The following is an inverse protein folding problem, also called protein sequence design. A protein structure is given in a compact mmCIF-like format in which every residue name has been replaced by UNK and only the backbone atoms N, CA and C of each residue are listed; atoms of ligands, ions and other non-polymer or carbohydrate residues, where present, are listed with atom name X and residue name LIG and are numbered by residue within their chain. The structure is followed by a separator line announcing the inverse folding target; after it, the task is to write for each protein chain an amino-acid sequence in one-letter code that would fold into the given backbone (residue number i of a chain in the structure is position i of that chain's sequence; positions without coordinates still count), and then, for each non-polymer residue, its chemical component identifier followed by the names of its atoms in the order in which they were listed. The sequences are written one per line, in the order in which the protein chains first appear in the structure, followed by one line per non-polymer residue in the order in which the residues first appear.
data_IF_884710197743
#
_entry.id   IF_884710197743
#
_cell.length_a   1.000
_cell.length_b   1.000
_cell.length_c   1.000
_cell.angle_alpha   90.00
_cell.angle_beta   90.00
_cell.angle_gamma   90.00
#
_symmetry.space_group_name_H-M   'P 1'
#
loop_
_entity.id
_entity.type
_entity.pdbx_description
1 polymer ?
#
# COMPACT_ATOMS: atom_id res chain seq x y z
N UNK A 1 18.64 -38.64 9.87
CA UNK A 1 18.79 -37.78 8.36
C UNK A 1 17.97 -37.15 7.46
N UNK A 2 16.71 -37.16 7.72
CA UNK A 2 15.47 -36.24 7.57
C UNK A 2 15.67 -34.67 8.31
N UNK A 3 15.74 -34.80 9.60
CA UNK A 3 15.61 -33.74 10.30
C UNK A 3 16.93 -32.53 10.13
N UNK A 4 18.04 -32.75 10.17
CA UNK A 4 19.39 -32.52 9.52
C UNK A 4 18.97 -31.70 8.17
N UNK A 5 18.25 -31.93 7.22
CA UNK A 5 17.72 -31.43 5.88
C UNK A 5 16.70 -30.39 5.98
N UNK A 6 15.89 -30.56 6.69
CA UNK A 6 14.77 -29.69 7.26
C UNK A 6 15.44 -28.50 8.23
N UNK A 7 16.32 -28.90 9.06
CA UNK A 7 16.51 -27.57 9.62
C UNK A 7 17.80 -26.49 8.99
N UNK A 8 18.69 -27.66 7.64
CA UNK A 8 19.47 -26.94 6.75
C UNK A 8 18.54 -26.11 5.89
N UNK A 9 17.32 -26.21 5.23
CA UNK A 9 16.75 -25.98 4.28
C UNK A 9 15.92 -24.42 4.79
N UNK A 10 15.48 -24.84 6.35
CA UNK A 10 14.84 -23.93 6.76
C UNK A 10 15.81 -22.53 7.16
N UNK A 11 17.01 -23.10 7.81
CA UNK A 11 17.76 -21.72 8.37
C UNK A 11 18.17 -20.96 7.23
N UNK A 12 18.67 -21.77 5.68
CA UNK A 12 18.97 -20.83 4.54
C UNK A 12 17.78 -20.26 4.09
N UNK A 13 16.64 -20.83 3.81
CA UNK A 13 15.36 -19.93 4.16
C UNK A 13 15.18 -18.47 4.86
N UNK A 14 15.56 -18.84 5.93
CA UNK A 14 14.96 -17.94 7.07
C UNK A 14 15.88 -16.51 6.67
N UNK A 15 17.06 -16.74 6.86
CA UNK A 15 18.78 -15.70 6.63
C UNK A 15 18.13 -15.09 4.83
N UNK A 16 17.58 -15.95 3.71
CA UNK A 16 17.75 -15.03 2.74
C UNK A 16 16.43 -14.33 2.85
N UNK A 17 14.92 -14.62 3.47
CA UNK A 17 13.93 -14.19 4.12
C UNK A 17 14.13 -12.53 5.10
N UNK A 18 14.98 -12.89 5.84
CA UNK A 18 15.79 -11.68 6.83
C UNK A 18 16.56 -10.59 5.99
N UNK A 19 16.94 -11.18 5.06
CA UNK A 19 17.85 -10.17 3.80
C UNK A 19 16.58 -10.00 2.93
N UNK A 20 15.81 -10.56 2.85
CA UNK A 20 14.70 -10.03 1.74
C UNK A 20 13.59 -9.13 2.02
N UNK A 21 13.22 -9.02 3.19
CA UNK A 21 12.10 -8.43 3.97
C UNK A 21 12.51 -7.28 4.40
N UNK A 22 14.20 -7.09 4.96
CA UNK A 22 15.29 -5.94 5.22
C UNK A 22 14.97 -4.84 4.38
N UNK A 23 15.46 -6.00 2.95
CA UNK A 23 15.69 -4.42 1.68
C UNK A 23 14.53 -3.97 1.57
N UNK A 24 13.19 -4.87 1.28
CA UNK A 24 11.70 -4.47 0.79
C UNK A 24 11.15 -3.05 1.86
N UNK A 25 11.54 -3.71 3.03
CA UNK A 25 11.12 -2.81 4.15
C UNK A 25 11.79 -1.26 4.03
N UNK A 26 13.14 -1.39 3.97
CA UNK A 26 13.82 -0.18 3.64
C UNK A 26 13.25 0.85 2.78
N UNK A 27 13.14 -0.10 1.32
CA UNK A 27 13.32 0.72 0.32
C UNK A 27 11.49 1.36 0.70
N UNK A 28 10.51 0.67 1.30
CA UNK A 28 9.32 1.32 1.61
C UNK A 28 9.39 2.65 2.59
N UNK A 29 10.10 2.37 4.11
CA UNK A 29 10.29 2.97 4.99
C UNK A 29 10.84 4.37 3.95
N UNK A 30 11.99 4.35 3.38
CA UNK A 30 12.78 5.55 2.41
C UNK A 30 11.70 6.38 2.02
N UNK A 31 10.87 5.64 1.27
CA UNK A 31 9.92 6.64 0.18
C UNK A 31 8.94 7.33 1.16
N UNK A 32 8.68 6.78 2.65
CA UNK A 32 7.40 7.49 3.57
C UNK A 32 8.61 8.78 4.17
N UNK A 33 9.91 8.05 4.44
CA UNK A 33 10.24 9.43 4.74
C UNK A 33 10.71 10.58 4.57
N UNK A 34 10.63 10.22 2.55
CA UNK A 34 10.78 11.55 1.97
C UNK A 34 9.63 11.76 1.50
N UNK A 35 8.45 11.67 1.62
CA UNK A 35 7.13 12.01 1.74
C UNK A 35 7.14 13.14 3.42
N UNK A 36 7.40 12.45 4.43
CA UNK A 36 7.19 13.14 5.28
C UNK A 36 8.42 14.40 5.80
N UNK A 37 9.46 14.07 5.25
CA UNK A 37 10.43 15.22 4.99
C UNK A 37 9.69 16.87 4.58
N UNK A 38 9.09 16.06 3.21
CA UNK A 38 8.08 17.36 2.32
C UNK A 38 7.31 18.08 3.30
N UNK A 39 6.13 17.34 3.92
CA UNK A 39 5.36 17.88 4.65
C UNK A 39 6.09 18.68 6.40
N UNK A 40 6.83 17.53 6.52
CA UNK A 40 7.82 18.41 8.05
C UNK A 40 7.94 19.83 7.65
N UNK A 41 8.77 20.36 6.58
CA UNK A 41 9.46 21.19 6.11
C UNK A 41 7.98 22.51 5.99
N UNK A 42 7.00 21.84 5.76
CA UNK A 42 5.93 22.81 5.41
C UNK A 42 4.90 23.21 6.63
N UNK A 43 4.89 21.79 8.07
CA UNK A 43 3.76 22.09 8.83
C UNK A 43 4.59 22.16 10.32
N UNK A 44 5.92 22.28 10.27
CA UNK A 44 6.94 21.94 11.73
C UNK A 44 6.85 20.94 12.52
N UNK A 45 6.30 19.84 11.79
CA UNK A 45 5.46 18.49 12.99
C UNK A 45 7.16 18.28 13.55
N UNK A 46 7.04 17.61 14.38
CA UNK A 46 8.29 17.22 15.00
C UNK A 46 8.97 16.04 14.21
N UNK A 47 10.13 15.77 14.33
CA UNK A 47 10.90 14.36 14.04
C UNK A 47 10.67 13.62 14.37
N UNK A 48 10.56 13.40 15.67
CA UNK A 48 10.12 11.92 17.14
C UNK A 48 8.55 11.75 16.36
N UNK A 49 7.88 12.75 15.98
CA UNK A 49 6.08 12.13 15.41
C UNK A 49 6.06 11.41 14.20
N UNK A 50 7.25 11.83 13.15
CA UNK A 50 7.64 10.76 11.81
C UNK A 50 7.86 10.09 12.14
N UNK A 51 9.04 10.05 13.08
CA UNK A 51 9.81 8.03 13.60
C UNK A 51 7.99 7.26 13.88
N UNK A 52 7.07 8.11 15.15
CA UNK A 52 6.48 7.24 15.27
C UNK A 52 5.12 6.82 13.99
N UNK A 53 4.62 7.71 13.22
CA UNK A 53 4.20 7.30 11.77
C UNK A 53 4.89 6.17 11.03
N UNK A 54 6.31 6.38 10.88
CA UNK A 54 6.44 5.03 10.20
C UNK A 54 6.60 4.05 10.87
N UNK A 55 7.09 3.99 12.16
CA UNK A 55 6.66 2.46 12.82
C UNK A 55 5.29 2.10 12.53
N UNK A 56 4.58 2.85 13.03
CA UNK A 56 3.00 2.24 12.71
C UNK A 56 2.56 2.56 11.18
N UNK A 57 3.06 2.49 10.37
CA UNK A 57 3.16 2.42 8.78
C UNK A 57 3.63 0.56 8.60
N UNK A 58 4.84 0.25 9.01
CA UNK A 58 5.38 -0.58 9.12
C UNK A 58 4.21 -1.84 8.22
N UNK A 59 3.51 -2.45 9.69
CA UNK A 59 2.82 -2.97 9.38
C UNK A 59 1.65 -3.50 7.96
N UNK A 60 1.41 -2.04 7.70
CA UNK A 60 0.81 -2.11 6.22
C UNK A 60 1.82 -2.85 4.92
N UNK A 61 2.80 -2.48 5.03
CA UNK A 61 3.85 -3.19 4.07
C UNK A 61 3.93 -4.65 4.39
N UNK A 62 4.00 -4.87 5.43
CA UNK A 62 4.65 -6.17 6.16
C UNK A 62 2.95 -6.96 5.37
N UNK A 63 2.19 -6.99 4.90
CA UNK A 63 1.10 -7.92 4.38
C UNK A 63 1.59 -7.97 2.80
N UNK A 64 2.04 -6.83 2.09
CA UNK A 64 2.82 -7.09 0.65
C UNK A 64 4.20 -7.74 0.46
N UNK A 65 4.86 -6.86 1.99
CA UNK A 65 6.56 -7.57 2.07
C UNK A 65 6.83 -9.23 2.27
N UNK A 66 6.16 -10.02 3.28
CA UNK A 66 6.12 -11.04 3.28
C UNK A 66 6.43 -12.00 2.35
N UNK A 67 4.71 -12.08 0.88
CA UNK A 67 4.71 -13.10 0.50
C UNK A 67 5.97 -12.62 -0.69
N UNK A 68 6.21 -11.29 -0.99
CA UNK A 68 7.59 -11.04 -2.08
C UNK A 68 8.78 -11.90 -1.70
N UNK A 69 9.07 -11.21 -0.02
CA UNK A 69 9.88 -11.95 0.63
C UNK A 69 10.03 -13.80 0.83
N UNK A 70 9.34 -14.45 0.46
CA UNK A 70 9.07 -15.83 0.58
C UNK A 70 9.64 -16.21 -0.75
N UNK A 71 9.04 -15.97 -1.29
CA UNK A 71 9.10 -16.03 -3.08
C UNK A 71 10.80 -16.12 -3.47
N UNK A 72 11.46 -14.51 -2.86
CA UNK A 72 12.98 -14.30 -3.01
C UNK A 72 13.27 -15.19 -2.63
N UNK A 73 13.38 -15.50 -0.98
CA UNK A 73 14.48 -16.25 0.10
C UNK A 73 13.79 -17.79 -0.92
N UNK A 74 13.00 -18.35 -1.54
CA UNK A 74 12.78 -19.83 -2.04
C UNK A 74 13.55 -19.32 -3.13
N UNK A 75 13.19 -18.70 -4.38
CA UNK A 75 14.11 -18.61 -5.60
C UNK A 75 15.54 -18.68 -5.24
N UNK A 76 16.23 -17.50 -4.36
CA UNK A 76 17.59 -17.52 -3.89
C UNK A 76 18.43 -19.10 -3.36
N UNK A 77 17.24 -19.47 -2.45
CA UNK A 77 18.00 -20.64 -1.44
C UNK A 77 18.26 -21.86 -2.64
N UNK A 78 17.11 -22.03 -3.23
CA UNK A 78 17.59 -23.19 -3.95
C UNK A 78 17.93 -22.78 -5.39
N UNK A 79 18.05 -21.85 -5.82
CA UNK A 79 19.16 -21.19 -6.92
C UNK A 79 20.45 -21.62 -6.21
N UNK A 80 20.40 -21.12 -5.19
CA UNK A 80 22.69 -21.48 -4.81
C UNK A 80 22.64 -23.04 -4.41
N UNK A 81 21.93 -23.56 -3.77
CA UNK A 81 21.56 -25.14 -3.79
C UNK A 81 21.61 -26.04 -4.97
N UNK A 82 21.41 -25.35 -5.86
CA UNK A 82 20.85 -26.05 -7.39
C UNK A 82 22.69 -25.29 -7.97
N UNK A 83 22.94 -24.36 -7.81
CA UNK A 83 24.16 -24.13 -8.31
C UNK A 83 25.94 -24.89 -7.71
N UNK A 84 25.40 -24.57 -6.60
CA UNK A 84 26.72 -25.87 -5.71
C UNK A 84 26.58 -27.39 -5.76
N UNK A 85 25.13 -28.08 -6.62
CA UNK A 85 25.36 -28.93 -6.92
C UNK A 85 24.84 -29.93 -5.28
N UNK A 86 24.39 -29.30 -4.49
CA UNK A 86 23.65 -29.45 -3.23
C UNK A 86 22.47 -30.65 -3.58
N UNK A 87 21.79 -29.94 -4.82
CA UNK A 87 20.53 -30.88 -4.86
C UNK A 87 20.39 -31.50 -5.77
N UNK A 88 21.74 -31.81 -6.39
CA UNK A 88 22.24 -33.07 -7.45
C UNK A 88 22.47 -34.17 -6.29
N UNK A 89 23.27 -33.78 -5.53
CA UNK A 89 23.68 -34.94 -4.36
C UNK A 89 22.55 -35.39 -3.74
N UNK A 90 21.72 -34.21 -3.40
CA UNK A 90 20.59 -34.95 -2.58
C UNK A 90 19.80 -36.00 -3.37
N UNK A 91 19.84 -36.03 -4.46
CA UNK A 91 18.95 -36.67 -5.72
C UNK A 91 19.41 -38.09 -5.63
N UNK A 92 20.79 -37.61 -5.87
CA UNK A 92 21.75 -38.94 -6.00
C UNK A 92 21.70 -39.92 -4.47
N UNK A 93 21.55 -39.33 -3.40
CA UNK A 93 21.42 -40.01 -2.25
C UNK A 93 19.59 -39.93 -2.17
N UNK A 94 19.04 -39.99 -3.17
CA UNK A 94 17.82 -40.71 -3.13
C UNK A 94 17.04 -39.93 -2.33
N UNK A 95 16.86 -38.56 -2.09
CA UNK A 95 16.12 -37.55 -1.57
C UNK A 95 15.32 -37.01 -2.87
N UNK A 96 14.05 -37.24 -2.67
CA UNK A 96 12.66 -36.71 -3.55
C UNK A 96 12.74 -35.07 -3.76
N UNK A 97 12.39 -34.33 -4.81
CA UNK A 97 11.91 -33.41 -4.69
C UNK A 97 10.70 -32.66 -3.65
N UNK A 98 10.25 -33.73 -3.98
CA UNK A 98 8.40 -33.40 -2.92
C UNK A 98 9.27 -33.46 -1.49
N UNK A 99 10.42 -34.12 -1.08
CA UNK A 99 10.59 -34.47 0.41
C UNK A 99 11.49 -32.52 0.46
N UNK A 100 12.12 -32.29 0.10
CA UNK A 100 12.63 -31.15 -0.29
C UNK A 100 11.76 -29.72 -0.06
N UNK A 101 10.37 -30.05 -0.56
CA UNK A 101 9.36 -29.21 -0.59
C UNK A 101 9.11 -29.06 0.61
N UNK A 102 9.03 -30.04 1.50
CA UNK A 102 8.27 -30.18 3.08
C UNK A 102 8.97 -28.62 3.83
N UNK A 103 10.27 -28.47 3.82
CA UNK A 103 10.55 -27.05 4.87
C UNK A 103 10.35 -25.90 4.73
N UNK A 104 10.07 -25.91 2.87
CA UNK A 104 9.41 -24.72 2.13
C UNK A 104 8.13 -24.80 2.59
N UNK A 105 6.82 -25.53 2.65
CA UNK A 105 5.86 -25.57 3.19
C UNK A 105 5.33 -24.97 4.60
N UNK A 106 6.51 -25.55 5.05
CA UNK A 106 6.29 -25.59 6.83
C UNK A 106 6.63 -23.75 7.12
N UNK A 107 7.69 -23.49 6.24
CA UNK A 107 8.28 -22.26 6.25
C UNK A 107 7.11 -20.91 5.50
N UNK A 108 6.71 -21.47 4.58
CA UNK A 108 5.39 -20.50 3.47
C UNK A 108 4.27 -20.74 4.93
N UNK A 109 3.99 -21.77 5.29
CA UNK A 109 2.72 -21.76 6.65
C UNK A 109 2.95 -20.71 7.26
N UNK A 110 4.20 -20.76 7.89
CA UNK A 110 4.64 -19.59 8.88
C UNK A 110 4.57 -18.33 8.43
N UNK A 111 4.75 -17.83 7.23
CA UNK A 111 4.74 -16.46 6.75
C UNK A 111 3.51 -16.34 6.27
N UNK A 112 2.69 -17.28 5.99
CA UNK A 112 0.87 -16.92 5.99
C UNK A 112 0.45 -16.56 6.95
N UNK A 113 0.93 -17.02 8.26
CA UNK A 113 0.53 -16.77 9.93
C UNK A 113 1.01 -15.43 10.06
N UNK A 114 2.25 -14.82 10.20
CA UNK A 114 2.76 -13.74 10.22
C UNK A 114 1.90 -12.46 9.29
N UNK A 115 1.66 -12.74 7.93
CA UNK A 115 1.12 -12.18 7.29
C UNK A 115 -0.36 -11.80 7.58
N UNK A 116 -1.40 -12.87 8.05
CA UNK A 116 -2.46 -13.04 8.31
C UNK A 116 -3.00 -12.15 9.52
N UNK A 117 -1.94 -12.03 10.23
CA UNK A 117 -1.91 -11.57 11.41
C UNK A 117 -1.29 -9.79 11.26
N UNK A 118 -0.28 -9.51 10.64
CA UNK A 118 -0.64 -8.30 10.14
C UNK A 118 -1.26 -7.60 9.25
N UNK A 119 -1.95 -8.77 8.38
CA UNK A 119 -3.49 -8.14 7.56
C UNK A 119 -4.96 -7.85 8.26
N UNK A 120 -5.09 -8.48 9.12
CA UNK A 120 -6.12 -8.72 10.13
C UNK A 120 -6.48 -7.71 11.23
N UNK A 121 -5.05 -7.69 11.98
CA UNK A 121 -4.59 -7.14 13.45
C UNK A 121 -4.07 -5.46 13.14
N UNK A 122 -2.32 -5.97 12.75
CA UNK A 122 -1.79 -4.48 12.79
C UNK A 122 -2.07 -3.93 12.15
N UNK A 123 -2.43 -4.00 10.41
CA UNK A 123 -2.74 -2.89 9.97
C UNK A 123 -4.09 -2.21 10.51
N UNK A 124 -4.91 -2.82 10.09
CA UNK A 124 -6.04 -2.19 10.92
C UNK A 124 -5.91 -0.68 12.18
N UNK A 125 -4.92 -1.47 13.31
CA UNK A 125 -4.41 -0.64 14.31
C UNK A 125 -3.61 0.37 13.96
N UNK A 126 -2.16 0.24 13.02
CA UNK A 126 -1.95 1.24 12.37
C UNK A 126 -2.44 2.42 11.82
N UNK A 127 -3.00 1.96 10.96
CA UNK A 127 -4.25 2.83 10.25
C UNK A 127 -4.79 4.04 11.66
N UNK A 128 -6.16 3.18 12.24
CA UNK A 128 -6.24 3.56 13.59
C UNK A 128 -5.48 4.76 14.02
N UNK A 129 -3.86 4.50 14.66
CA UNK A 129 -3.50 5.06 15.19
C UNK A 129 -2.70 6.74 14.17
N UNK A 130 -2.44 6.43 13.63
CA UNK A 130 -2.61 7.65 12.12
C UNK A 130 -3.62 8.44 12.05
N UNK A 131 -4.71 7.95 12.03
CA UNK A 131 -5.96 8.79 12.06
C UNK A 131 -5.89 9.19 13.28
N UNK A 132 -5.93 9.31 14.38
CA UNK A 132 -6.39 9.43 15.46
C UNK A 132 -5.35 10.71 15.91
N UNK A 133 -4.02 10.20 15.72
CA UNK A 133 -2.96 11.15 15.69
C UNK A 133 -3.18 12.12 14.82
N UNK A 134 -3.08 11.66 13.54
CA UNK A 134 -3.38 13.35 12.23
C UNK A 134 -4.44 14.22 12.89
N UNK A 135 -5.67 13.69 13.58
CA UNK A 135 -6.69 14.41 14.08
C UNK A 135 -6.29 15.45 14.98
N UNK A 136 -5.62 14.49 15.87
CA UNK A 136 -5.10 15.26 17.47
C UNK A 136 -3.85 16.44 16.72
N UNK A 137 -3.16 16.17 15.97
CA UNK A 137 -1.66 16.84 15.29
C UNK A 137 -3.03 18.29 14.40
N UNK A 138 -4.19 17.78 14.02
CA UNK A 138 -4.35 19.29 13.05
C UNK A 138 -5.51 19.95 14.30
N UNK A 139 -6.05 19.51 15.26
CA UNK A 139 -6.49 19.83 16.18
C UNK A 139 -5.78 20.80 17.09
N UNK A 140 -4.37 20.69 17.62
CA UNK A 140 -3.30 21.11 18.75
C UNK A 140 -2.73 22.11 17.75
N UNK A 141 -2.62 22.59 16.22
CA UNK A 141 -2.24 23.46 15.85
C UNK A 141 -3.64 24.64 15.44
N UNK A 142 -3.38 25.95 16.86
CA UNK A 142 -4.57 27.01 16.04
C UNK A 142 -3.92 27.40 14.53
N UNK A 143 -2.92 26.93 14.34
CA UNK A 143 -1.93 27.54 12.89
C UNK A 143 -2.12 26.46 12.29
N UNK A 144 -2.82 26.93 11.03
CA UNK A 144 -3.12 25.94 9.58
C UNK A 144 -2.10 25.88 8.95
N UNK A 145 -0.82 26.24 9.31
CA UNK A 145 0.66 26.12 8.78
C UNK A 145 0.86 26.82 7.91
N UNK A 146 0.14 28.10 7.34
CA UNK A 146 -0.27 29.31 6.27
C UNK A 146 1.42 29.69 6.87
N UNK A 147 2.34 29.84 5.60
CA UNK A 147 3.76 30.72 5.22
C UNK A 147 2.84 31.95 4.84
N UNK A 148 3.35 32.83 5.44
CA UNK A 148 3.06 34.58 5.57
C UNK A 148 3.74 35.18 3.72
N UNK A 149 3.28 35.45 2.80
CA UNK A 149 3.48 35.84 1.66
C UNK A 149 3.60 34.72 0.40
N UNK A 150 3.17 33.73 0.71
CA UNK A 150 3.32 32.55 0.07
C UNK A 150 2.29 32.06 -0.43
N UNK A 151 1.95 30.89 -1.49
CA UNK A 151 1.09 31.22 -1.79
C UNK A 151 0.34 29.02 -1.18
N UNK A 152 -0.44 28.79 -0.49
CA UNK A 152 -0.66 28.14 0.10
C UNK A 152 -1.65 27.31 0.24
N UNK A 153 -1.14 25.31 -0.68
CA UNK A 153 -2.49 24.83 -1.13
C UNK A 153 -3.28 24.12 0.55
N UNK A 154 -4.18 25.01 0.67
CA UNK A 154 -5.55 24.17 1.46
C UNK A 154 -6.12 23.41 0.98
N UNK A 155 -6.20 22.23 0.95
CA UNK A 155 -7.44 21.10 0.43
C UNK A 155 -7.30 21.79 -1.03
N UNK A 156 -8.96 21.90 -1.80
CA UNK A 156 -9.19 22.61 -3.00
C UNK A 156 -8.39 23.85 -3.28
N UNK A 157 -8.26 24.43 -1.87
CA UNK A 157 -8.67 25.68 -2.16
C UNK A 157 -6.78 26.27 -2.41
N UNK A 158 -6.51 27.44 -3.12
CA UNK A 158 -5.12 27.78 -3.44
C UNK A 158 -5.47 29.43 -2.12
N UNK A 159 -4.53 29.35 -1.09
CA UNK A 159 -4.70 30.15 -0.31
C UNK A 159 -3.52 31.12 -0.11
N UNK A 160 -3.75 32.44 -0.23
CA UNK A 160 -2.49 33.70 -0.03
C UNK A 160 -2.39 34.46 1.14
N UNK A 161 -1.59 34.39 1.63
CA UNK A 161 -2.20 35.13 3.10
C UNK A 161 -1.31 36.30 3.28
N UNK A 162 -1.12 37.53 3.61
CA UNK A 162 0.02 38.59 3.34
C UNK A 162 0.91 38.49 4.65
N UNK A 163 -0.72 38.85 5.85
CA UNK A 163 0.47 38.62 7.45
C UNK A 163 -0.54 37.54 7.90
N UNK A 164 0.03 36.67 9.15
CA UNK A 164 -0.62 36.14 10.20
C UNK A 164 -0.23 36.75 11.69
N UNK A 165 -1.13 36.98 12.44
CA UNK A 165 -1.09 37.91 13.63
C UNK A 165 -1.80 37.31 15.03
N UNK A 166 -0.91 36.67 15.70
CA UNK A 166 -1.76 36.31 16.83
C UNK A 166 -2.15 34.70 16.97
N UNK A 167 -1.78 34.02 15.59
CA UNK A 167 -2.01 32.78 15.49
C UNK A 167 -3.08 32.35 14.68
N UNK A 168 -4.50 33.31 14.62
CA UNK A 168 -5.67 33.01 14.45
C UNK A 168 -6.44 33.94 13.44
N UNK A 169 -5.42 35.32 13.35
CA UNK A 169 -5.93 36.04 12.36
C UNK A 169 -5.68 36.15 11.50
N UNK A 170 -5.72 35.96 9.97
CA UNK A 170 -5.10 36.63 8.85
C UNK A 170 -5.45 37.81 8.17
N UNK A 171 -4.41 38.39 7.68
CA UNK A 171 -4.21 39.61 7.37
C UNK A 171 -4.12 39.78 5.43
N UNK A 172 -5.23 40.20 4.36
CA UNK A 172 -5.05 40.60 3.43
C UNK A 172 -4.82 38.86 2.62
N UNK A 173 -5.76 38.36 2.32
CA UNK A 173 -5.99 37.07 1.81
C UNK A 173 -6.49 37.02 0.39
N UNK A 174 -6.31 35.98 0.19
CA UNK A 174 -6.73 35.75 -1.21
C UNK A 174 -7.17 34.19 -1.89
N UNK A 175 -8.05 33.95 -1.73
CA UNK A 175 -8.61 32.51 -1.82
C UNK A 175 -8.93 32.31 -3.66
N UNK A 176 -8.24 31.26 -3.91
CA UNK A 176 -8.21 30.42 -5.11
C UNK A 176 -9.53 29.07 -5.25
N UNK A 177 -10.54 28.98 -5.40
CA UNK A 177 -11.21 27.86 -5.04
C UNK A 177 -11.32 27.09 -6.40
N UNK A 178 -10.84 25.83 -6.58
CA UNK A 178 -10.39 25.28 -7.68
C UNK A 178 -11.73 23.89 -7.98
N UNK A 179 -12.71 23.81 -7.49
CA UNK A 179 -13.65 23.20 -7.34
C UNK A 179 -14.41 22.89 -8.89
N UNK A 180 -14.62 21.94 -9.38
CA UNK A 180 -15.06 21.72 -11.24
C UNK A 180 -16.06 21.80 -11.37
N UNK A 181 -17.01 22.74 -10.53
CA UNK A 181 -18.36 23.46 -11.07
C UNK A 181 -18.59 24.84 -10.86
N UNK A 182 -17.41 25.46 -10.30
CA UNK A 182 -17.46 27.08 -9.93
C UNK A 182 -16.29 27.78 -9.36
N UNK A 183 -15.06 27.45 -10.43
CA UNK A 183 -14.31 28.74 -10.08
C UNK A 183 -14.37 29.85 -9.70
N UNK A 184 -14.18 30.26 -8.08
CA UNK A 184 -13.99 31.74 -7.88
C UNK A 184 -13.33 32.05 -6.92
N UNK A 185 -12.67 33.36 -7.16
CA UNK A 185 -11.49 33.74 -6.47
C UNK A 185 -12.10 34.84 -5.58
N UNK A 186 -11.64 34.59 -4.60
CA UNK A 186 -12.39 35.43 -2.85
C UNK A 186 -11.11 35.94 -2.63
N UNK A 187 -11.42 37.17 -2.48
CA UNK A 187 -10.23 38.51 -1.41
C UNK A 187 -11.04 38.84 -0.39
N UNK A 188 -10.08 39.04 0.95
CA UNK A 188 -10.86 39.65 2.33
C UNK A 188 -9.16 40.43 2.94
N UNK A 189 -9.94 41.40 3.45
CA UNK A 189 -9.13 41.92 4.48
C UNK A 189 -8.74 41.72 5.62
N UNK A 190 -9.26 41.12 6.45
CA UNK A 190 -9.34 39.72 7.43
C UNK A 190 -10.19 38.45 7.45
N UNK A 191 -9.24 37.67 7.73
CA UNK A 191 -9.59 36.11 8.28
C UNK A 191 -9.68 35.91 9.54
N UNK A 192 -10.32 34.89 9.92
CA UNK A 192 -9.68 34.16 11.36
C UNK A 192 -10.60 32.95 11.27
N UNK A 193 -9.87 31.84 11.57
CA UNK A 193 -9.94 30.42 11.61
C UNK A 193 -10.82 29.77 12.50
N UNK A 194 -12.15 29.28 12.54
CA UNK A 194 -13.29 28.55 13.70
C UNK A 194 -13.00 27.19 13.43
N UNK A 195 -13.00 26.42 14.43
CA UNK A 195 -13.24 24.57 14.75
C UNK A 195 -14.58 25.14 15.33
N UNK A 196 -15.30 24.43 14.93
CA UNK A 196 -16.97 23.72 15.57
C UNK A 196 -16.51 22.68 16.27
N UNK A 197 -16.67 22.66 17.66
CA UNK A 197 -16.04 21.36 18.32
C UNK A 197 -17.27 20.22 17.86
N UNK A 198 -18.69 20.47 18.03
CA UNK A 198 -19.33 19.84 17.41
C UNK A 198 -19.42 19.13 16.11
N UNK A 199 -19.34 20.20 15.21
CA UNK A 199 -19.44 19.51 13.59
C UNK A 199 -17.80 19.09 13.22
N UNK A 200 -16.79 19.39 14.09
CA UNK A 200 -15.61 18.68 13.64
C UNK A 200 -14.83 19.66 12.46
N UNK A 201 -15.84 20.27 11.91
CA UNK A 201 -15.62 21.11 11.03
C UNK A 201 -14.81 22.59 11.14
N UNK A 202 -13.94 22.53 10.17
CA UNK A 202 -13.07 24.00 10.31
C UNK A 202 -13.66 24.83 9.12
N UNK A 203 -13.81 26.35 9.55
CA UNK A 203 -14.66 27.54 9.29
C UNK A 203 -13.66 29.02 8.77
N UNK A 204 -12.84 29.03 7.68
CA UNK A 204 -12.69 30.78 7.34
C UNK A 204 -14.07 31.43 7.75
N UNK A 205 -13.49 32.25 8.51
CA UNK A 205 -14.40 33.66 8.94
C UNK A 205 -13.81 34.69 7.99
N UNK A 206 -14.52 35.04 6.61
CA UNK A 206 -13.79 36.22 6.31
C UNK A 206 -14.33 37.94 6.43
N UNK A 207 -13.96 38.26 6.43
CA UNK A 207 -14.47 39.93 6.67
C UNK A 207 -13.67 40.74 5.66
N UNK A 208 -14.57 42.16 5.16
CA UNK A 208 -14.45 42.92 4.35
C UNK A 208 -14.07 42.71 3.05
N UNK A 209 -14.88 42.01 1.60
CA UNK A 209 -14.34 41.48 1.05
C UNK A 209 -14.86 40.79 -0.25
N UNK A 210 -14.28 40.50 -1.54
CA UNK A 210 -15.07 40.45 -2.42
C UNK A 210 -14.82 38.95 -3.13
N UNK A 211 -15.93 38.71 -4.00
CA UNK A 211 -16.28 37.23 -4.07
C UNK A 211 -16.08 37.66 -6.25
N UNK A 212 -15.55 36.80 -7.18
CA UNK A 212 -15.31 37.12 -8.57
C UNK A 212 -15.58 35.71 -8.73
N UNK A 213 -16.42 35.57 -9.68
CA UNK A 213 -17.08 34.27 -10.06
C UNK A 213 -16.61 34.52 -11.14
N UNK A 214 -16.30 33.41 -11.92
CA UNK A 214 -15.90 33.28 -13.46
C UNK A 214 -17.45 32.50 -13.91
N UNK A 215 -17.81 33.04 -14.74
CA UNK A 215 -19.06 33.07 -15.50
C UNK A 215 -18.47 32.19 -16.77
N UNK A 216 -19.29 31.11 -17.52
CA UNK A 216 -18.82 30.48 -18.76
C UNK A 216 -18.60 31.27 -19.79
N UNK A 217 -19.32 32.30 -19.98
CA UNK A 217 -19.29 33.71 -20.84
C UNK A 217 -18.29 34.49 -20.48
N UNK A 218 -16.68 33.97 -20.97
CA UNK A 218 -15.28 34.70 -20.74
C UNK A 218 -15.70 36.02 -20.71
N UNK A 219 -16.90 36.74 -21.30
CA UNK A 219 -16.94 38.40 -21.07
C UNK A 219 -17.66 38.94 -20.06
N UNK A 220 -17.80 38.02 -18.80
CA UNK A 220 -19.02 38.60 -17.50
C UNK A 220 -18.18 38.53 -16.30
N UNK A 221 -17.83 38.91 -15.51
CA UNK A 221 -17.09 38.91 -14.21
C UNK A 221 -18.53 39.25 -13.39
N UNK A 222 -18.93 38.54 -12.20
CA UNK A 222 -19.64 38.97 -11.19
C UNK A 222 -19.19 39.42 -9.78
N UNK A 223 -19.36 40.23 -9.86
CA UNK A 223 -18.85 40.55 -8.29
C UNK A 223 -19.36 40.92 -6.81
N UNK A 224 -19.33 40.08 -5.93
CA UNK A 224 -20.22 40.02 -4.77
C UNK A 224 -19.22 40.55 -4.11
N UNK A 225 -19.42 41.93 -3.00
CA UNK A 225 -18.84 42.15 -1.68
C UNK A 225 -19.62 41.94 -0.60
N UNK A 226 -18.92 41.54 0.34
CA UNK A 226 -19.79 40.74 1.52
C UNK A 226 -18.77 41.59 3.26
N UNK A 227 -20.07 42.09 3.84
CA UNK A 227 -19.15 41.86 5.42
C UNK A 227 -18.25 40.62 5.96
N UNK A 228 -18.89 39.93 5.87
CA UNK A 228 -18.71 38.42 6.41
C UNK A 228 -19.21 37.61 5.75
N UNK A 229 -17.93 36.81 5.24
CA UNK A 229 -18.22 35.79 4.62
C UNK A 229 -17.91 34.23 5.25
N UNK A 230 -18.85 33.14 5.64
CA UNK A 230 -18.04 31.99 5.95
C UNK A 230 -17.82 30.83 5.10
N UNK A 231 -16.54 30.83 4.81
CA UNK A 231 -16.06 29.36 4.07
C UNK A 231 -15.98 28.34 4.84
N UNK A 232 -16.61 27.64 4.57
CA UNK A 232 -16.42 26.06 5.00
C UNK A 232 -14.96 25.38 4.22
N UNK A 233 -14.00 24.98 5.28
CA UNK A 233 -12.92 24.75 4.81
C UNK A 233 -13.15 22.98 4.53
N UNK A 234 -13.58 22.58 3.36
CA UNK A 234 -14.14 21.17 3.30
C UNK A 234 -13.02 20.32 3.46
N UNK A 235 -12.39 20.46 4.19
CA UNK A 235 -11.57 19.37 5.45
C UNK A 235 -12.29 17.83 5.01
N UNK A 236 -13.72 18.31 5.02
CA UNK A 236 -14.51 16.82 5.44
C UNK A 236 -14.20 16.03 3.74
N UNK A 237 -14.67 16.89 2.75
CA UNK A 237 -14.36 16.28 0.77
C UNK A 237 -13.45 15.59 0.91
N UNK A 238 -11.88 16.76 1.20
CA UNK A 238 -10.95 16.35 1.37
C UNK A 238 -10.60 15.20 1.43
N UNK A 239 -10.61 15.21 2.92
CA UNK A 239 -10.84 13.87 4.22
C UNK A 239 -11.78 12.99 3.56
N UNK A 240 -12.68 12.99 2.94
CA UNK A 240 -13.59 12.01 2.64
C UNK A 240 -13.06 11.29 1.55
N UNK A 241 -12.57 12.17 0.13
CA UNK A 241 -11.76 11.58 -0.82
C UNK A 241 -10.62 10.44 -0.33
N UNK A 242 -9.63 11.38 0.20
CA UNK A 242 -8.91 10.42 0.97
C UNK A 242 -8.76 10.15 2.52
N UNK A 243 -10.29 9.88 2.77
CA UNK A 243 -10.92 9.00 3.55
C UNK A 243 -11.47 7.53 3.02
N UNK A 244 -12.08 7.73 1.63
CA UNK A 244 -12.47 6.48 0.75
C UNK A 244 -11.60 5.94 0.49
N UNK A 245 -9.90 6.76 -0.01
CA UNK A 245 -9.08 5.93 -0.69
C UNK A 245 -7.75 5.12 0.81
N UNK A 246 -7.30 6.01 1.73
CA UNK A 246 -7.45 5.28 3.26
C UNK A 246 -8.17 4.49 4.20
N UNK A 247 -8.98 4.81 4.01
CA UNK A 247 -10.12 4.14 4.48
C UNK A 247 -10.19 2.60 4.21
N UNK A 248 -9.77 2.43 2.94
CA UNK A 248 -9.96 0.96 2.54
C UNK A 248 -9.28 0.05 3.08
N UNK A 249 -7.72 0.70 2.93
CA UNK A 249 -6.76 -0.40 4.03
C UNK A 249 -6.48 -0.54 5.40
N UNK A 250 -7.29 -0.01 6.27
CA UNK A 250 -7.23 0.38 7.67
C UNK A 250 -8.93 -0.53 8.39
N UNK A 251 -9.79 -0.82 7.55
CA UNK A 251 -10.85 -1.42 8.44
C UNK A 251 -10.78 -2.54 8.73
N UNK A 252 -11.00 -2.94 10.15
CA UNK A 252 -11.52 -4.19 10.45
C UNK A 252 -12.27 -4.97 10.07
N UNK A 253 -11.79 -6.71 9.64
CA UNK A 253 -12.92 -7.00 9.27
C UNK A 253 -14.24 -7.10 9.54
N UNK A 254 -15.06 -6.91 10.89
CA UNK A 254 -15.96 -6.25 11.25
C UNK A 254 -16.62 -5.23 10.85
N UNK A 255 -15.60 -3.78 10.98
CA UNK A 255 -16.27 -2.74 9.92
C UNK A 255 -16.50 -2.98 8.87
N UNK A 256 -15.31 -3.57 7.84
CA UNK A 256 -15.75 -4.36 6.61
C UNK A 256 -17.04 -5.10 5.92
N UNK A 257 -17.55 -5.92 6.99
CA UNK A 257 -19.00 -6.47 6.67
C UNK A 257 -19.92 -5.26 6.95
N UNK A 258 -19.99 -4.71 8.11
CA UNK A 258 -20.72 -3.27 7.96
C UNK A 258 -20.94 -2.59 6.97
N UNK A 259 -19.96 -1.86 6.69
CA UNK A 259 -19.97 -1.41 5.28
C UNK A 259 -20.42 -1.85 4.02
N UNK A 260 -20.06 -3.15 4.34
CA UNK A 260 -20.42 -3.86 2.59
C UNK A 260 -22.02 -3.86 2.70
N UNK A 261 -22.45 -4.60 3.70
CA UNK A 261 -24.46 -4.27 3.74
C UNK A 261 -24.47 -3.16 3.70
N UNK A 262 -24.47 -2.13 4.36
CA UNK A 262 -24.74 -0.73 3.82
C UNK A 262 -24.63 -0.06 2.33
N UNK A 263 -23.78 -0.53 2.50
CA UNK A 263 -23.49 0.44 0.50
C UNK A 263 -24.19 -0.54 -0.18
N UNK A 264 -24.12 -1.96 0.11
CA UNK A 264 -25.06 -2.58 -0.39
C UNK A 264 -27.02 -2.23 -0.69
N UNK A 265 -27.13 -2.19 0.73
CA UNK A 265 -28.22 -1.57 1.04
C UNK A 265 -29.21 0.05 0.19
N UNK A 266 -27.73 0.55 0.00
CA UNK A 266 -27.68 1.70 -0.98
C UNK A 266 -27.47 2.04 -2.05
N UNK A 267 -27.78 0.44 -2.45
CA UNK A 267 -27.80 0.42 -3.77
C UNK A 267 -26.30 0.96 -4.53
N UNK A 268 -25.35 1.33 -3.49
CA UNK A 268 -24.00 1.65 -4.50
C UNK A 268 -22.91 1.02 -4.97
N UNK A 269 -23.66 -0.18 -5.90
CA UNK A 269 -23.03 -1.34 -6.41
C UNK A 269 -21.46 -1.77 -6.34
N UNK A 270 -20.67 -0.05 -7.15
CA UNK A 270 -19.59 -0.18 -7.24
C UNK A 270 -18.34 0.24 -5.84
N UNK A 271 -19.06 0.45 -5.17
CA UNK A 271 -18.46 0.73 -4.17
C UNK A 271 -18.08 -0.85 -2.84
N UNK A 272 -19.82 -1.07 -2.83
CA UNK A 272 -19.81 -2.51 -2.91
C UNK A 272 -18.59 -3.77 -3.30
N UNK A 273 -18.77 -3.50 -4.70
CA UNK A 273 -17.74 -4.99 -4.93
C UNK A 273 -16.35 -4.01 -4.95
N UNK A 274 -15.94 -3.00 -4.42
CA UNK A 274 -14.70 -2.73 -4.07
C UNK A 274 -14.41 -3.27 -2.35
N UNK A 275 -15.40 -2.83 -1.51
CA UNK A 275 -15.25 -3.50 -0.07
C UNK A 275 -15.17 -5.08 0.14
N UNK A 276 -16.03 -5.45 -0.71
CA UNK A 276 -16.27 -7.15 -0.93
C UNK A 276 -15.11 -7.35 -1.42
N UNK A 277 -14.16 -6.86 -2.36
CA UNK A 277 -13.15 -7.70 -2.81
C UNK A 277 -11.98 -6.87 -1.63
N UNK A 278 -12.27 -6.21 -0.93
CA UNK A 278 -10.98 -5.81 -0.03
C UNK A 278 -10.89 -6.56 1.13
N UNK A 279 -12.09 -7.05 1.51
CA UNK A 279 -12.78 -8.18 2.60
C UNK A 279 -11.79 -9.57 2.15
N UNK A 280 -12.16 -10.03 0.59
CA UNK A 280 -11.45 -11.32 0.68
C UNK A 280 -9.92 -11.02 0.39
N UNK A 281 -9.20 -9.73 0.26
CA UNK A 281 -7.71 -9.73 -0.04
C UNK A 281 -7.46 -9.44 1.50
N UNK A 282 -8.13 -9.37 2.57
CA UNK A 282 -7.64 -9.54 3.99
C UNK A 282 -6.72 -11.09 4.20
N UNK A 283 -7.12 -11.96 3.17
CA UNK A 283 -6.95 -14.09 3.31
C UNK A 283 -6.37 -13.94 2.10
N UNK A 284 -6.66 -13.67 0.57
CA UNK A 284 -5.39 -14.14 -0.69
C UNK A 284 -4.60 -13.39 -0.52
N UNK A 285 -4.33 -12.17 -0.19
CA UNK A 285 -2.92 -11.26 -0.04
C UNK A 285 -1.87 -12.43 0.84
N UNK A 286 -2.19 -12.83 2.35
CA UNK A 286 -1.57 -13.58 3.20
C UNK A 286 -1.36 -14.92 2.36
N UNK A 287 -2.43 -15.48 1.23
CA UNK A 287 -2.29 -17.07 1.02
C UNK A 287 -0.97 -16.61 0.19
N UNK A 288 -1.06 -15.61 -0.85
CA UNK A 288 -0.16 -15.86 -1.51
C UNK A 288 1.18 -16.30 -1.07
N UNK A 289 1.49 -15.84 0.30
CA UNK A 289 3.10 -15.99 0.73
C UNK A 289 3.01 -17.66 0.61
N UNK A 290 1.99 -18.96 1.24
CA UNK A 290 2.07 -20.23 0.73
C UNK A 290 2.34 -20.26 -0.56
N UNK A 291 1.72 -19.99 -2.12
CA UNK A 291 1.68 -20.40 -2.98
C UNK A 291 3.22 -19.74 -3.75
N UNK A 292 3.51 -18.73 -3.43
CA UNK A 292 4.21 -17.90 -3.91
C UNK A 292 6.42 -18.96 -3.18
N UNK A 293 5.94 -19.42 -1.90
CA UNK A 293 6.81 -19.89 -1.70
C UNK A 293 7.14 -21.54 -1.99
N UNK A 294 6.15 -21.90 -2.60
CA UNK A 294 5.78 -23.23 -3.10
C UNK A 294 6.57 -23.01 -4.75
N UNK A 295 5.88 -22.07 -5.02
CA UNK A 295 5.93 -21.55 -6.83
C UNK A 295 7.87 -21.49 -6.86
N UNK A 296 8.44 -20.21 -5.71
CA UNK A 296 10.12 -20.37 -5.81
C UNK A 296 11.27 -21.49 -5.74
N UNK A 297 10.65 -22.24 -5.25
CA UNK A 297 11.25 -23.53 -5.44
C UNK A 297 11.22 -24.25 -6.47
N UNK A 298 10.73 -24.45 -7.62
CA UNK A 298 11.26 -25.58 -8.73
C UNK A 298 11.76 -24.23 -9.83
N UNK A 299 11.24 -23.16 -9.52
CA UNK A 299 12.25 -22.41 -10.37
C UNK A 299 13.75 -21.55 -9.85
N UNK A 300 13.77 -22.10 -8.60
CA UNK A 300 14.78 -21.81 -8.11
C UNK A 300 15.95 -22.74 -8.16
N UNK A 301 15.60 -24.03 -8.96
CA UNK A 301 15.98 -25.02 -8.93
C UNK A 301 16.10 -25.56 -10.53
N UNK A 302 15.33 -24.94 -10.94
CA UNK A 302 15.34 -24.83 -13.09
C UNK A 302 17.10 -23.69 -12.96
N UNK A 303 16.86 -22.00 -12.22
CA UNK A 303 17.77 -21.52 -12.54
C UNK A 303 19.04 -21.42 -11.94
N UNK A 304 19.64 -21.83 -12.49
CA UNK A 304 21.37 -22.20 -12.26
C UNK A 304 22.21 -20.91 -12.29
N UNK A 305 21.38 -19.65 -11.04
CA UNK A 305 22.00 -18.70 -11.70
C UNK A 305 23.64 -18.41 -10.87
N UNK A 306 24.59 -18.44 -11.68
CA UNK A 306 25.99 -18.23 -11.06
C UNK A 306 26.14 -16.88 -10.30
N UNK A 307 25.27 -15.86 -10.67
CA UNK A 307 24.91 -14.33 -9.71
C UNK A 307 24.05 -14.97 -8.95
N UNK A 308 23.95 -14.36 -7.66
CA UNK A 308 22.83 -14.31 -6.67
C UNK A 308 21.77 -12.72 -7.15
N UNK A 309 22.03 -12.38 -7.86
CA UNK A 309 21.67 -10.58 -8.13
C UNK A 309 20.72 -11.53 -9.19
N UNK A 310 21.01 -12.15 -10.25
CA UNK A 310 20.02 -12.69 -11.26
C UNK A 310 18.65 -13.16 -10.45
N UNK A 311 18.92 -14.23 -9.55
CA UNK A 311 17.76 -14.78 -9.04
C UNK A 311 16.91 -14.32 -8.20
N UNK A 312 17.55 -13.02 -7.35
CA UNK A 312 16.81 -12.03 -6.91
C UNK A 312 15.98 -10.97 -7.76
N UNK A 313 17.02 -10.29 -8.94
CA UNK A 313 16.18 -9.74 -10.10
C UNK A 313 14.88 -10.66 -10.69
N UNK A 314 15.19 -11.78 -10.96
CA UNK A 314 13.76 -12.77 -11.89
C UNK A 314 12.74 -12.85 -9.96
N UNK A 315 13.09 -13.14 -9.61
CA UNK A 315 12.01 -12.73 -8.48
C UNK A 315 11.39 -11.45 -8.26
N UNK A 316 11.73 -10.15 -8.10
CA UNK A 316 11.06 -9.02 -8.38
C UNK A 316 10.25 -9.11 -9.52
N UNK A 317 11.16 -9.47 -10.93
CA UNK A 317 10.02 -9.78 -11.62
C UNK A 317 8.72 -10.64 -11.60
N UNK A 318 8.95 -11.78 -11.38
CA UNK A 318 8.07 -12.83 -11.41
C UNK A 318 6.62 -12.06 -10.25
N UNK A 319 7.34 -11.27 -9.09
CA UNK A 319 6.06 -10.68 -8.25
C UNK A 319 5.79 -9.36 -8.33
N UNK A 320 6.14 -8.74 -9.75
CA UNK A 320 5.72 -7.88 -10.20
C UNK A 320 4.53 -7.96 -11.37
N UNK A 321 4.45 -9.01 -12.21
CA UNK A 321 3.96 -9.68 -12.80
C UNK A 321 2.38 -10.33 -11.75
N UNK A 322 3.26 -10.72 -11.10
CA UNK A 322 1.61 -11.22 -10.32
C UNK A 322 0.90 -10.19 -9.57
N UNK A 323 1.58 -8.86 -9.33
CA UNK A 323 0.79 -7.74 -9.00
C UNK A 323 -0.53 -6.77 -9.73
N UNK A 324 0.46 -7.26 -10.90
CA UNK A 324 -0.34 -6.62 -11.89
C UNK A 324 -1.56 -7.30 -12.52
N UNK A 325 -1.33 -8.74 -12.48
CA UNK A 325 -2.52 -9.38 -12.68
C UNK A 325 -3.65 -9.08 -11.67
N UNK A 326 -2.89 -9.44 -10.53
CA UNK A 326 -3.90 -9.02 -9.12
C UNK A 326 -4.65 -7.99 -9.29
N UNK A 327 -3.91 -6.49 -9.92
CA UNK A 327 -4.86 -5.74 -9.93
C UNK A 327 -5.64 -5.65 -11.16
N UNK A 328 -5.07 -5.93 -12.06
CA UNK A 328 -5.84 -6.15 -13.52
C UNK A 328 -7.46 -6.95 -12.83
N UNK A 329 -7.06 -8.17 -12.43
CA UNK A 329 -8.42 -8.44 -11.18
C UNK A 329 -9.39 -7.83 -10.62
N UNK A 330 -8.97 -7.16 -9.93
CA UNK A 330 -9.23 -5.88 -9.12
C UNK A 330 -10.06 -5.39 -10.55
N UNK A 331 -9.88 -4.51 -11.34
CA UNK A 331 -10.23 -3.46 -11.76
C UNK A 331 -11.79 -4.12 -12.77
N UNK A 332 -10.96 -5.16 -12.86
CA UNK A 332 -12.57 -6.14 -14.01
C UNK A 332 -13.58 -6.65 -12.91
N UNK A 333 -13.12 -6.67 -11.51
CA UNK A 333 -14.35 -6.71 -10.59
C UNK A 333 -15.09 -6.05 -10.30
N UNK A 334 -14.52 -4.47 -10.43
CA UNK A 334 -15.39 -3.30 -9.57
C UNK A 334 -15.45 -2.69 -10.80
N UNK A 335 -15.71 -2.79 -12.63
CA UNK A 335 -16.44 -2.14 -12.93
C UNK A 335 -17.72 -3.88 -13.18
N UNK A 336 -17.34 -4.60 -12.50
CA UNK A 336 -18.37 -5.77 -12.90
C UNK A 336 -18.44 -6.72 -14.04
N UNK A 337 -17.46 -7.13 -14.47
CA UNK A 337 -17.14 -8.18 -14.94
C UNK A 337 -17.00 -9.96 -14.42
N UNK A 338 -16.41 -9.51 -13.30
CA UNK A 338 -16.41 -11.00 -13.19
C UNK A 338 -16.64 -10.65 -11.28
N UNK A 339 -17.11 -11.54 -10.63
CA UNK A 339 -17.16 -11.54 -9.41
C UNK A 339 -16.21 -11.34 -8.38
N UNK A 340 -16.14 -10.48 -7.73
CA UNK A 340 -15.20 -10.06 -6.60
C UNK A 340 -14.66 -10.36 -5.85
N UNK A 341 -15.27 -11.98 -4.85
CA UNK A 341 -14.48 -13.01 -4.62
C UNK A 341 -13.01 -13.81 -5.78
N UNK A 342 -14.11 -13.84 -6.77
CA UNK A 342 -13.41 -14.66 -8.04
C UNK A 342 -12.57 -13.92 -8.08
N UNK A 343 -12.17 -12.47 -8.28
CA UNK A 343 -11.46 -11.64 -8.61
C UNK A 343 -10.26 -11.44 -7.80
N UNK A 344 -10.07 -11.65 -5.71
CA UNK A 344 -9.40 -11.75 -5.27
C UNK A 344 -8.33 -12.47 -4.96
N UNK A 345 -9.06 -13.90 -5.43
CA UNK A 345 -8.70 -15.52 -5.35
C UNK A 345 -7.80 -15.29 -6.66
N UNK A 346 -8.00 -14.93 -8.03
CA UNK A 346 -7.87 -15.35 -8.76
C UNK A 346 -6.15 -16.02 -8.76
N UNK A 347 -5.02 -14.82 -8.67
CA UNK A 347 -4.17 -14.73 -8.71
C UNK A 347 -3.74 -15.60 -7.99
N UNK A 348 -3.78 -16.14 -6.88
CA UNK A 348 -3.71 -17.00 -6.04
C UNK A 348 -3.54 -18.51 -6.60
N UNK A 349 -4.73 -18.67 -7.06
CA UNK A 349 -5.47 -19.72 -7.94
C UNK A 349 -4.34 -20.32 -8.99
N UNK A 350 -4.06 -19.37 -9.59
CA UNK A 350 -3.53 -18.93 -11.12
C UNK A 350 -1.63 -19.66 -10.81
N UNK A 351 -1.29 -18.91 -9.75
CA UNK A 351 -0.10 -19.13 -9.47
C UNK A 351 0.14 -20.52 -8.54
N UNK A 352 -0.97 -20.92 -8.05
CA UNK A 352 -1.19 -22.42 -7.39
C UNK A 352 -0.98 -23.24 -8.87
N UNK A 353 -1.83 -23.03 -9.60
CA UNK A 353 -1.22 -24.14 -10.63
C UNK A 353 -0.17 -23.73 -11.42
N UNK A 354 0.59 -23.04 -11.59
CA UNK A 354 2.31 -22.20 -12.18
C UNK A 354 3.01 -23.23 -11.00
N UNK A 355 2.52 -22.88 -9.82
CA UNK A 355 3.39 -23.85 -8.66
C UNK A 355 3.23 -26.04 -9.13
N UNK A 356 2.19 -25.76 -9.22
CA UNK A 356 1.68 -27.30 -9.55
C UNK A 356 2.50 -28.05 -10.72
N UNK A 357 2.20 -27.07 -12.01
CA UNK A 357 2.95 -27.29 -12.98
C UNK A 357 4.69 -27.68 -13.08
N UNK A 358 4.81 -26.53 -12.39
CA UNK A 358 6.68 -26.31 -12.47
C UNK A 358 7.38 -27.51 -11.31
N UNK A 359 6.61 -27.62 -10.28
CA UNK A 359 7.13 -28.83 -9.60
C UNK A 359 6.55 -30.06 -9.93
N UNK A 360 5.60 -30.42 -10.71
CA UNK A 360 5.85 -31.64 -12.04
C UNK A 360 7.16 -31.63 -12.74
N UNK A 361 7.08 -30.41 -13.65
CA UNK A 361 8.07 -30.83 -14.72
C UNK A 361 9.40 -31.13 -13.64
N UNK A 362 9.52 -29.91 -12.62
CA UNK A 362 11.41 -30.52 -11.99
C UNK A 362 11.24 -31.56 -11.32
N UNK A 363 10.39 -32.53 -10.93
CA UNK A 363 10.48 -33.69 -10.52
C UNK A 363 10.39 -34.82 -11.77
N UNK A 364 9.72 -34.44 -12.94
CA UNK A 364 9.65 -35.59 -13.91
C UNK A 364 11.22 -35.24 -14.78
N UNK A 365 11.89 -34.44 -14.92
CA UNK A 365 13.20 -33.65 -15.36
C UNK A 365 14.42 -34.46 -14.44
N UNK A 366 13.87 -34.97 -13.34
CA UNK A 366 14.78 -36.19 -12.29
C UNK A 366 14.87 -37.44 -12.46
N UNK A 367 14.53 -37.82 -13.49
CA UNK A 367 14.16 -39.76 -14.54
C UNK A 367 14.60 -39.28 -15.82
N UNK A 368 14.81 -38.35 -16.17
CA UNK A 368 15.31 -37.95 -17.55
C UNK A 368 17.06 -37.98 -17.53
N UNK A 369 17.76 -38.10 -18.79
CA UNK A 369 19.48 -37.44 -18.61
C UNK A 369 19.36 -36.13 -19.45
N UNK A 370 19.90 -35.45 -18.38
CA UNK A 370 19.77 -34.12 -18.75
C UNK A 370 20.37 -33.54 -20.21
N UNK A 371 19.25 -33.52 -21.04
CA UNK A 371 19.09 -32.49 -22.24
C UNK A 371 19.70 -31.10 -22.19
N UNK A 372 20.87 -30.97 -22.20
CA UNK A 372 21.94 -30.02 -22.28
C UNK A 372 21.26 -28.59 -22.94
N UNK A 373 20.24 -28.04 -23.36
CA UNK A 373 19.47 -27.02 -24.01
C UNK A 373 20.32 -25.75 -24.31
N UNK A 374 20.84 -25.64 -22.74
CA UNK A 374 21.60 -24.51 -23.07
C UNK A 374 23.25 -24.05 -22.74
N UNK A 375 23.62 -25.28 -23.49
CA UNK A 375 25.24 -25.80 -23.69
C UNK A 375 25.75 -25.37 -25.03
N UNK A 376 25.51 -24.20 -25.75
CA UNK A 376 26.29 -23.14 -26.72
C UNK A 376 26.09 -21.62 -26.38
N UNK A 377 27.00 -21.55 -26.20
CA UNK A 377 27.60 -19.87 -26.04
C UNK A 377 28.96 -20.10 -25.80
N UNK A 378 30.33 -20.58 -26.30
CA UNK A 378 31.76 -20.33 -26.14
C UNK A 378 31.54 -18.87 -26.83
#
# INVERSE_FOLDING_TARGET
MTKILDRYILRELAISFILSISVLLSAFLMQQVIKFSRISSETGISFFLLVKFAVFIIPLFLVLAIPLSVMISSILTFSRLSTDSEITALRSGGVSVYRMLLPVFIFSVSAFLLALISSSVLQPMGHRYIRVQSYNTLKGQQNLGLQEGVFNNLFNLLVYVKKVTGGDTLNGILISDRSLEDSKIITAKKGTILNDPVTSNLFLKLQDGHIYFESDDRERYQMVTFSTYFLRLEAAQSIENVRLIKEKWGLSLSELKKKIKEKKDQGKLRDYRRLLIEYHKKFSLPAAALVLGLLGTPIGIMTRFSNRFAGFVLSIIIVFLYYILDSGFEILAVEGFIHPMLAAWATVFLSLVLAAVTIVIVAAEAGLPQLNIFSKGK
#
